data_IF_307605123333
#
_entry.id   IF_307605123333
#
_cell.length_a   1.000
_cell.length_b   1.000
_cell.length_c   1.000
_cell.angle_alpha   90.00
_cell.angle_beta   90.00
_cell.angle_gamma   90.00
#
_symmetry.space_group_name_H-M   'P 1'
#
loop_
_entity.id
_entity.type
_entity.pdbx_description
1 polymer ?
#
# COMPACT_ATOMS: atom_id res chain seq x y z
N UNK A 1 27.05 -19.58 -3.88
CA UNK A 1 27.20 -18.06 -3.21
C UNK A 1 26.15 -17.74 -2.40
N UNK A 2 26.28 -17.69 -1.07
CA UNK A 2 26.03 -17.12 -0.49
C UNK A 2 24.84 -15.68 -0.47
N UNK A 3 23.81 -15.87 0.48
CA UNK A 3 23.37 -15.20 1.47
C UNK A 3 23.39 -14.43 1.76
N UNK A 4 22.20 -13.24 1.75
CA UNK A 4 21.77 -12.19 2.65
C UNK A 4 20.33 -12.03 3.20
N UNK A 5 20.20 -12.25 4.16
CA UNK A 5 18.95 -12.99 5.22
C UNK A 5 18.48 -11.51 5.39
N UNK A 6 17.44 -10.55 4.64
CA UNK A 6 16.59 -9.58 4.94
C UNK A 6 15.47 -10.11 5.72
N UNK A 7 15.46 -10.23 6.24
CA UNK A 7 14.10 -10.02 7.21
C UNK A 7 12.87 -9.35 6.67
N UNK A 8 12.27 -9.92 5.61
CA UNK A 8 11.43 -9.20 4.55
C UNK A 8 9.91 -10.08 5.29
N UNK A 9 9.07 -9.12 5.33
CA UNK A 9 7.86 -9.70 5.80
C UNK A 9 7.51 -10.44 4.88
N UNK A 10 6.85 -11.68 5.58
CA UNK A 10 6.24 -13.13 4.98
C UNK A 10 5.20 -12.72 3.85
N UNK A 11 4.77 -11.34 4.26
CA UNK A 11 3.30 -11.70 3.71
C UNK A 11 3.83 -11.03 2.16
N UNK A 12 4.21 -9.76 1.96
CA UNK A 12 4.54 -9.31 0.87
C UNK A 12 5.39 -9.76 -0.27
N UNK A 13 5.59 -10.87 0.02
CA UNK A 13 6.72 -11.82 -1.35
C UNK A 13 6.58 -12.45 -2.32
N UNK A 14 5.27 -13.56 -1.92
CA UNK A 14 4.53 -14.36 -3.06
C UNK A 14 4.24 -13.55 -4.51
N UNK A 15 3.73 -12.33 -4.14
CA UNK A 15 3.01 -11.87 -5.09
C UNK A 15 4.11 -10.95 -6.02
N UNK A 16 5.19 -10.30 -5.48
CA UNK A 16 5.93 -9.79 -5.57
C UNK A 16 6.79 -11.00 -6.96
N UNK A 17 7.71 -11.77 -6.99
CA UNK A 17 8.16 -12.90 -7.21
C UNK A 17 7.51 -13.01 -8.91
N UNK A 18 5.94 -13.44 -8.58
CA UNK A 18 5.43 -14.16 -9.97
C UNK A 18 4.63 -13.03 -10.59
N UNK A 19 4.24 -11.56 -10.19
CA UNK A 19 3.71 -10.74 -11.04
C UNK A 19 4.64 -10.01 -11.68
N UNK A 20 5.64 -9.44 -11.34
CA UNK A 20 6.69 -8.51 -11.48
C UNK A 20 8.07 -9.37 -12.05
N UNK A 21 9.00 -10.67 -11.71
CA UNK A 21 9.98 -11.11 -11.72
C UNK A 21 9.61 -11.43 -12.77
N UNK A 22 8.83 -12.57 -12.73
CA UNK A 22 8.34 -13.79 -13.79
C UNK A 22 8.61 -13.23 -15.25
N UNK A 23 7.86 -12.26 -15.63
CA UNK A 23 7.34 -11.51 -16.76
C UNK A 23 9.03 -10.53 -17.05
N UNK A 24 9.40 -10.08 -16.12
CA UNK A 24 10.57 -9.50 -16.63
C UNK A 24 11.32 -10.47 -17.05
N UNK A 25 11.76 -11.24 -16.05
CA UNK A 25 13.17 -12.52 -16.32
C UNK A 25 12.59 -13.21 -17.83
N UNK A 26 11.62 -13.33 -18.36
CA UNK A 26 11.08 -13.90 -19.49
C UNK A 26 10.74 -12.60 -20.50
N UNK A 27 11.26 -11.60 -20.32
CA UNK A 27 11.33 -10.16 -21.25
C UNK A 27 12.89 -10.62 -21.56
N UNK A 28 14.07 -10.54 -20.42
CA UNK A 28 15.36 -10.34 -20.63
C UNK A 28 15.62 -11.73 -21.43
N UNK A 29 15.25 -13.12 -21.36
CA UNK A 29 15.62 -14.12 -21.84
C UNK A 29 14.92 -14.05 -23.05
N UNK A 30 14.39 -13.86 -23.70
CA UNK A 30 13.69 -13.86 -25.04
C UNK A 30 14.64 -13.44 -26.48
N UNK A 31 14.88 -14.31 -26.88
CA UNK A 31 15.95 -14.29 -27.86
C UNK A 31 15.59 -12.93 -29.09
N UNK A 32 14.33 -13.49 -29.42
CA UNK A 32 13.35 -12.92 -30.53
C UNK A 32 12.45 -11.75 -29.99
N UNK A 33 13.18 -10.64 -31.02
CA UNK A 33 12.26 -9.16 -30.66
C UNK A 33 11.26 -8.88 -31.35
N UNK A 34 10.33 -10.27 -31.70
CA UNK A 34 9.16 -10.16 -31.78
C UNK A 34 8.67 -10.83 -30.80
N UNK A 35 8.77 -11.83 -30.24
CA UNK A 35 8.83 -12.29 -29.00
C UNK A 35 8.91 -11.27 -28.19
N UNK A 36 9.23 -11.03 -28.02
CA UNK A 36 10.05 -9.75 -26.99
C UNK A 36 8.70 -8.34 -26.81
N UNK A 37 8.71 -7.88 -28.38
CA UNK A 37 7.58 -6.96 -28.27
C UNK A 37 6.05 -7.37 -27.62
N UNK A 38 5.51 -8.93 -28.32
CA UNK A 38 4.42 -9.30 -27.67
C UNK A 38 4.24 -9.26 -26.20
N UNK A 39 5.07 -10.26 -25.42
CA UNK A 39 5.27 -9.99 -23.83
C UNK A 39 5.83 -8.63 -23.67
N UNK A 40 5.90 -7.56 -23.77
CA UNK A 40 5.91 -6.38 -23.52
C UNK A 40 4.46 -6.01 -23.64
N UNK A 41 3.68 -6.31 -25.01
CA UNK A 41 1.98 -6.07 -24.85
C UNK A 41 1.28 -6.70 -23.93
N UNK A 42 1.93 -7.72 -23.37
CA UNK A 42 1.37 -8.66 -22.47
C UNK A 42 1.58 -8.09 -20.72
N UNK A 43 2.36 -7.86 -20.91
CA UNK A 43 3.26 -7.31 -19.50
C UNK A 43 2.44 -5.98 -19.20
N UNK A 44 2.46 -5.42 -20.57
CA UNK A 44 1.74 -3.93 -19.83
C UNK A 44 0.12 -4.03 -19.93
N UNK A 45 -0.89 -5.06 -20.83
CA UNK A 45 -2.02 -5.20 -20.19
C UNK A 45 -2.56 -5.63 -18.85
N UNK A 46 -1.06 -6.20 -18.24
CA UNK A 46 -1.48 -6.88 -17.13
C UNK A 46 -1.16 -5.73 -16.11
N UNK A 47 -0.28 -5.06 -16.20
CA UNK A 47 0.21 -3.72 -15.29
C UNK A 47 -1.14 -2.94 -15.36
N UNK A 48 -1.60 -2.10 -16.64
CA UNK A 48 -3.15 -1.58 -16.58
C UNK A 48 -4.04 -2.12 -15.82
N UNK A 49 -4.35 -3.47 -15.85
CA UNK A 49 -5.08 -4.20 -15.35
C UNK A 49 -4.85 -4.15 -13.63
N UNK A 50 -3.86 -4.34 -13.38
CA UNK A 50 -3.54 -4.12 -11.38
C UNK A 50 -3.69 -2.30 -11.35
N UNK A 51 -3.15 -1.79 -12.11
CA UNK A 51 -3.23 -0.19 -11.85
C UNK A 51 -4.90 0.27 -11.33
N UNK A 52 -5.52 -0.29 -12.58
CA UNK A 52 -7.32 0.04 -12.12
C UNK A 52 -7.66 -0.69 -11.14
N UNK A 53 -7.38 -1.66 -10.70
CA UNK A 53 -7.49 -2.69 -9.63
C UNK A 53 -7.44 -1.50 -8.46
N UNK A 54 -5.85 -1.49 -8.26
CA UNK A 54 -5.60 -0.16 -7.45
C UNK A 54 -6.35 1.00 -6.88
N UNK A 55 -6.64 1.57 -8.15
CA UNK A 55 -7.49 2.57 -8.92
C UNK A 55 -8.85 2.46 -7.75
N UNK A 56 -9.53 1.58 -8.40
CA UNK A 56 -10.81 1.05 -7.75
C UNK A 56 -10.93 0.95 -6.53
N UNK A 57 -10.01 0.22 -5.71
CA UNK A 57 -10.11 -0.50 -4.73
C UNK A 57 -9.74 0.82 -3.45
N UNK A 58 -8.50 1.99 -3.99
CA UNK A 58 -8.52 2.97 -3.55
C UNK A 58 -9.52 4.35 -3.27
N UNK A 59 -10.42 4.17 -4.35
CA UNK A 59 -11.67 4.63 -3.90
C UNK A 59 -12.40 4.54 -2.81
N UNK A 60 -12.44 2.95 -3.15
CA UNK A 60 -13.37 2.63 -1.89
C UNK A 60 -12.71 2.84 -0.70
N UNK A 61 -11.40 2.38 -0.92
CA UNK A 61 -10.96 2.78 0.82
C UNK A 61 -11.06 4.20 1.56
N UNK A 62 -10.64 5.42 0.35
CA UNK A 62 -10.94 6.56 0.50
C UNK A 62 -12.44 6.78 0.96
N UNK A 63 -13.12 6.07 0.28
CA UNK A 63 -14.98 6.59 0.91
C UNK A 63 -15.35 6.02 2.03
N UNK A 64 -14.64 4.97 2.61
CA UNK A 64 -14.37 3.93 4.17
C UNK A 64 -13.99 5.06 4.87
N UNK A 65 -12.66 5.57 4.65
CA UNK A 65 -11.86 6.42 5.28
C UNK A 65 -13.20 7.95 5.78
N UNK A 66 -13.40 8.33 4.52
CA UNK A 66 -14.68 9.54 4.47
C UNK A 66 -15.73 9.32 5.77
N UNK A 67 -16.17 8.01 5.48
CA UNK A 67 -17.67 7.70 6.52
C UNK A 67 -17.05 7.42 7.74
N UNK A 68 -15.97 6.76 7.88
CA UNK A 68 -15.54 6.29 9.34
C UNK A 68 -15.25 7.88 10.13
N UNK A 69 -14.41 8.77 9.23
CA UNK A 69 -14.10 10.29 9.81
C UNK A 69 -15.30 11.27 10.32
N UNK A 70 -16.70 10.68 9.52
CA UNK A 70 -17.98 11.28 9.86
C UNK A 70 -18.49 10.85 10.94
N UNK A 71 -18.82 9.96 11.70
CA UNK A 71 -18.61 9.51 13.03
C UNK A 71 -17.72 10.04 14.34
N UNK A 72 -16.60 9.96 13.97
CA UNK A 72 -15.71 11.39 15.19
C UNK A 72 -16.74 12.22 15.77
N UNK A 73 -17.28 11.79 16.90
CA UNK A 73 -17.37 12.67 17.53
C UNK A 73 -16.08 13.78 18.89
N UNK A 74 -16.51 14.79 18.63
CA UNK A 74 -15.47 15.96 19.01
C UNK A 74 -14.44 15.82 20.11
N UNK A 75 -14.53 14.76 20.80
CA UNK A 75 -13.96 14.46 22.16
C UNK A 75 -12.71 12.99 22.00
N UNK A 76 -12.41 13.29 20.20
CA UNK A 76 -11.63 12.17 20.11
C UNK A 76 -9.76 12.92 20.61
N UNK A 77 -9.19 11.92 21.24
CA UNK A 77 -7.84 12.05 21.21
C UNK A 77 -6.67 12.39 19.98
N UNK A 78 -6.17 13.56 19.59
CA UNK A 78 -5.74 13.94 18.69
C UNK A 78 -4.56 12.98 17.75
N UNK A 79 -3.88 11.98 18.81
CA UNK A 79 -3.32 10.56 17.83
C UNK A 79 -4.73 9.78 16.86
N UNK A 80 -5.87 9.71 17.17
CA UNK A 80 -6.69 8.76 17.01
C UNK A 80 -6.73 9.86 15.47
N UNK A 81 -7.29 11.10 15.37
CA UNK A 81 -7.25 11.58 14.15
C UNK A 81 -6.46 11.58 13.42
N UNK A 82 -5.11 11.47 13.90
CA UNK A 82 -3.66 11.52 12.86
C UNK A 82 -3.62 10.10 12.51
N UNK A 83 -4.39 9.35 13.01
CA UNK A 83 -3.61 8.03 12.15
C UNK A 83 -5.11 7.96 11.31
N UNK A 84 -6.07 8.40 11.28
CA UNK A 84 -7.17 8.91 10.24
C UNK A 84 -7.35 9.71 9.08
N UNK A 85 -6.47 11.14 9.35
CA UNK A 85 -5.85 11.54 8.71
C UNK A 85 -4.78 10.95 7.49
N UNK A 86 -3.97 10.25 8.35
CA UNK A 86 -2.23 9.30 7.89
C UNK A 86 -3.07 8.57 6.86
N UNK A 87 -3.48 7.57 6.84
CA UNK A 87 -4.60 6.68 6.70
C UNK A 87 -4.96 7.13 5.04
N UNK A 88 -5.92 8.28 5.68
CA UNK A 88 -6.62 9.13 4.07
C UNK A 88 -5.86 9.67 3.12
N UNK A 89 -4.44 10.36 3.81
CA UNK A 89 -3.59 10.59 2.94
C UNK A 89 -2.65 9.84 2.07
N UNK A 90 -2.29 8.51 2.86
CA UNK A 90 -1.69 7.51 1.92
C UNK A 90 -2.45 6.85 1.09
N UNK A 91 -3.67 6.55 1.11
CA UNK A 91 -5.03 6.00 0.19
C UNK A 91 -5.04 7.09 -1.30
N UNK A 92 -4.92 8.26 -0.82
CA UNK A 92 -4.74 9.45 -1.77
C UNK A 92 -3.66 9.71 -2.77
N UNK A 93 -2.51 9.10 -1.66
CA UNK A 93 -1.09 8.95 -2.78
C UNK A 93 -1.15 8.07 -3.57
N UNK A 94 -1.62 7.09 -2.86
CA UNK A 94 -1.53 5.99 -3.66
C UNK A 94 -2.21 5.70 -4.88
N UNK A 95 -3.58 6.37 -5.03
CA UNK A 95 -4.27 6.67 -6.17
C UNK A 95 -3.80 7.14 -7.30
N UNK A 96 -2.88 8.56 -6.55
CA UNK A 96 -2.37 9.37 -7.41
C UNK A 96 -1.00 9.28 -8.09
N UNK A 97 -0.70 8.12 -7.49
CA UNK A 97 0.98 7.31 -7.92
C UNK A 97 0.42 6.00 -9.00
N UNK A 98 -0.54 5.60 -9.02
CA UNK A 98 -1.34 4.74 -9.17
C UNK A 98 -1.45 5.07 -10.95
N UNK A 99 -2.28 6.40 -10.78
CA UNK A 99 -2.73 7.32 -12.27
C UNK A 99 -1.89 7.35 -13.08
N UNK A 100 -0.81 8.48 -12.21
CA UNK A 100 0.60 8.83 -12.72
C UNK A 100 1.28 7.89 -13.31
N UNK A 101 1.52 6.28 -13.12
CA UNK A 101 1.98 4.94 -13.57
C UNK A 101 0.80 4.98 -14.31
N UNK A 102 -0.03 4.90 -14.80
CA UNK A 102 -1.25 4.40 -15.32
C UNK A 102 -0.89 5.28 -16.95
N UNK A 103 -0.85 6.45 -16.63
CA UNK A 103 -0.73 7.83 -18.00
C UNK A 103 0.88 7.40 -18.25
N UNK A 104 1.87 6.84 -17.32
CA UNK A 104 3.01 6.83 -18.23
C UNK A 104 3.38 5.92 -19.06
N UNK A 105 2.33 4.49 -18.69
CA UNK A 105 2.19 3.53 -19.34
C UNK A 105 1.94 3.88 -20.62
N UNK A 106 0.80 4.02 -20.52
CA UNK A 106 0.05 4.56 -21.60
C UNK A 106 0.73 5.25 -22.92
N UNK A 107 1.63 6.19 -22.10
CA UNK A 107 2.18 7.26 -22.95
C UNK A 107 3.55 6.57 -23.69
N UNK A 108 4.05 5.69 -23.26
CA UNK A 108 5.07 4.71 -23.59
C UNK A 108 4.78 3.81 -24.20
N UNK A 109 3.58 3.35 -24.49
CA UNK A 109 3.22 2.24 -25.17
C UNK A 109 2.20 2.62 -26.69
N UNK A 110 2.69 4.13 -26.93
CA UNK A 110 1.18 4.56 -28.23
C UNK A 110 2.05 4.31 -29.68
N UNK A 111 3.95 4.62 -29.26
CA UNK A 111 4.79 3.92 -30.37
C UNK A 111 5.51 2.65 -30.47
N UNK A 112 5.38 1.52 -31.64
CA UNK A 112 6.47 0.11 -31.44
C UNK A 112 7.71 1.03 -30.66
N UNK A 113 8.53 2.01 -31.05
CA UNK A 113 9.44 2.18 -30.57
C UNK A 113 9.29 2.83 -29.17
N UNK A 114 8.35 2.98 -28.66
CA UNK A 114 8.11 3.54 -27.40
C UNK A 114 8.38 2.05 -26.13
N UNK A 115 7.96 0.32 -27.33
CA UNK A 115 7.62 -0.51 -27.00
C UNK A 115 9.22 -1.41 -26.73
N UNK A 116 10.07 -0.68 -27.94
CA UNK A 116 11.92 -1.25 -27.79
C UNK A 116 12.40 -0.28 -25.88
N UNK A 117 12.03 0.48 -26.01
CA UNK A 117 12.26 1.79 -25.26
C UNK A 117 11.96 0.89 -23.80
N UNK A 118 10.80 0.89 -23.65
CA UNK A 118 10.26 -0.18 -22.39
C UNK A 118 10.50 -1.18 -22.28
N UNK A 119 11.14 -2.21 -23.51
CA UNK A 119 11.58 -3.01 -23.22
C UNK A 119 13.21 -3.35 -23.30
N UNK A 120 13.71 -2.06 -23.78
CA UNK A 120 15.20 -1.80 -23.48
C UNK A 120 15.21 -1.29 -21.68
N UNK A 121 13.92 -0.91 -21.60
CA UNK A 121 14.35 -0.33 -20.16
C UNK A 121 14.11 -1.44 -18.81
N UNK A 122 13.10 -2.12 -19.27
CA UNK A 122 13.16 -3.35 -18.48
C UNK A 122 14.07 -4.19 -18.82
N UNK A 123 15.10 -4.81 -19.64
CA UNK A 123 15.80 -5.74 -19.85
C UNK A 123 17.17 -5.39 -20.36
N UNK A 124 17.42 -4.03 -20.34
CA UNK A 124 18.56 -3.47 -19.90
C UNK A 124 19.64 -4.12 -21.40
N UNK A 125 20.01 -3.41 -22.66
CA UNK A 125 20.42 -3.43 -23.32
C UNK A 125 20.23 -4.58 -24.30
N UNK A 126 19.95 -4.74 -25.79
CA UNK A 126 20.42 -5.86 -26.43
C UNK A 126 21.60 -6.45 -26.92
N UNK A 127 22.35 -5.74 -26.73
CA UNK A 127 23.96 -6.27 -26.89
C UNK A 127 24.62 -7.25 -25.98
N UNK A 128 24.42 -6.97 -25.00
CA UNK A 128 24.80 -8.07 -23.75
C UNK A 128 23.55 -8.98 -23.00
N UNK A 129 23.50 -10.21 -23.86
CA UNK A 129 22.76 -11.50 -23.46
C UNK A 129 23.12 -12.22 -22.18
N UNK A 130 23.91 -11.24 -21.39
CA UNK A 130 24.74 -11.86 -19.87
C UNK A 130 24.49 -11.65 -19.17
N UNK A 131 24.70 -9.96 -19.10
CA UNK A 131 24.44 -9.02 -17.54
C UNK A 131 23.62 -8.30 -17.28
N UNK A 132 22.44 -8.64 -18.03
CA UNK A 132 21.21 -7.92 -17.89
C UNK A 132 20.40 -8.22 -16.37
N UNK A 133 20.89 -7.47 -15.47
CA UNK A 133 19.97 -7.69 -14.16
C UNK A 133 19.05 -6.41 -14.73
N UNK A 134 18.27 -7.19 -13.94
CA UNK A 134 16.81 -6.31 -13.56
C UNK A 134 17.25 -4.92 -12.78
N UNK A 135 16.72 -3.67 -13.16
CA UNK A 135 17.24 -2.66 -12.23
C UNK A 135 16.18 -2.56 -10.98
N UNK A 136 16.56 -3.44 -9.92
CA UNK A 136 15.49 -3.16 -8.43
C UNK A 136 15.04 -2.25 -8.45
N UNK A 137 15.06 -0.86 -8.56
CA UNK A 137 14.79 0.32 -8.52
C UNK A 137 13.59 0.95 -9.10
N UNK A 138 13.52 -0.31 -10.56
CA UNK A 138 12.34 -0.29 -11.77
C UNK A 138 11.30 -0.85 -11.35
N UNK A 139 11.63 -2.38 -10.92
CA UNK A 139 10.78 -2.94 -9.91
C UNK A 139 10.55 -2.29 -8.61
N UNK A 140 10.56 -1.88 -7.76
CA UNK A 140 10.37 -0.97 -6.76
C UNK A 140 9.30 -0.28 -7.30
N UNK A 141 9.42 1.09 -8.08
CA UNK A 141 8.88 1.95 -8.65
C UNK A 141 7.42 1.31 -9.51
N UNK A 142 7.66 0.05 -9.85
CA UNK A 142 6.19 -0.07 -10.52
C UNK A 142 5.14 -0.73 -9.03
N UNK A 143 5.68 -1.13 -7.85
CA UNK A 143 5.15 -2.35 -6.72
C UNK A 143 5.06 -0.90 -6.13
N UNK A 144 5.50 0.17 -6.36
CA UNK A 144 5.18 1.27 -4.94
C UNK A 144 3.59 1.42 -5.13
N UNK A 145 2.42 1.77 -5.92
CA UNK A 145 1.26 2.00 -5.41
C UNK A 145 0.60 0.56 -4.97
N UNK A 146 1.22 -0.44 -5.28
CA UNK A 146 0.33 -1.64 -4.47
C UNK A 146 0.95 -1.75 -2.70
N UNK A 147 2.04 -1.21 -2.79
CA UNK A 147 2.55 -1.74 -1.45
C UNK A 147 2.08 -0.43 -0.55
N UNK A 148 1.71 0.59 -1.23
CA UNK A 148 1.15 2.33 -0.24
C UNK A 148 -0.27 1.78 -0.01
N UNK A 149 -1.27 0.94 -1.11
CA UNK A 149 -2.39 0.44 -0.70
C UNK A 149 -2.64 0.03 0.12
N UNK A 150 -1.58 -1.12 0.18
CA UNK A 150 -2.07 -2.30 1.07
C UNK A 150 -1.34 -1.68 2.47
N UNK A 151 -0.41 -1.49 2.56
CA UNK A 151 -0.21 -0.10 3.67
C UNK A 151 -1.44 0.72 4.30
N UNK A 152 -1.78 1.60 3.36
CA UNK A 152 -3.03 2.52 3.69
C UNK A 152 -4.51 1.37 4.41
N UNK A 153 -4.59 0.33 3.85
CA UNK A 153 -5.57 -0.59 4.03
C UNK A 153 -5.41 -1.48 5.94
N UNK A 154 -3.77 -1.73 5.95
CA UNK A 154 -3.17 -1.93 7.29
C UNK A 154 -3.51 -0.55 8.34
N UNK A 155 -3.01 0.28 7.94
CA UNK A 155 -3.57 1.34 8.79
C UNK A 155 -5.00 2.23 8.70
N UNK A 156 -5.66 1.69 8.11
CA UNK A 156 -7.36 1.65 8.19
C UNK A 156 -7.86 0.58 9.22
N UNK A 157 -7.67 -0.77 9.34
CA UNK A 157 -7.62 -1.89 10.22
C UNK A 157 -7.42 -1.42 11.25
N UNK A 158 -6.40 -0.76 12.24
CA UNK A 158 -5.75 -0.54 12.85
C UNK A 158 -6.62 0.63 13.99
N UNK A 159 -6.81 1.69 12.69
CA UNK A 159 -7.19 2.89 12.97
C UNK A 159 -9.11 2.57 13.37
N UNK A 160 -9.77 1.44 12.91
CA UNK A 160 -10.94 0.53 13.30
C UNK A 160 -10.53 0.32 14.23
N UNK A 161 -9.84 -0.58 15.21
CA UNK A 161 -9.32 -1.40 16.20
C UNK A 161 -9.08 -0.78 16.96
N UNK A 162 -8.61 0.62 16.58
CA UNK A 162 -8.14 1.65 17.75
C UNK A 162 -9.98 2.23 18.75
N UNK A 163 -10.55 2.54 16.99
CA UNK A 163 -11.80 3.10 17.54
C UNK A 163 -12.99 2.39 18.06
N UNK A 164 -12.74 1.01 17.79
CA UNK A 164 -13.81 0.03 18.56
C UNK A 164 -13.29 -0.10 20.29
N UNK A 165 -11.73 -0.04 20.50
CA UNK A 165 -11.22 -0.20 21.95
C UNK A 165 -11.39 1.45 22.09
N UNK A 166 -11.62 2.41 22.13
CA UNK A 166 -11.95 3.42 22.34
C UNK A 166 -13.30 3.84 23.46
N UNK A 167 -14.10 3.27 22.21
CA UNK A 167 -15.64 3.68 22.29
C UNK A 167 -15.96 2.23 23.26
N UNK A 168 -15.51 0.92 23.55
CA UNK A 168 -15.84 0.06 24.39
C UNK A 168 -15.26 0.18 25.95
N UNK A 169 -14.28 1.24 25.87
CA UNK A 169 -13.39 1.94 27.66
C UNK A 169 -14.41 2.83 27.54
N UNK A 170 -15.21 4.17 26.96
CA UNK A 170 -15.99 4.69 27.19
C UNK A 170 -17.19 4.18 28.24
N UNK A 171 -17.70 3.12 27.00
CA UNK A 171 -19.02 2.66 27.25
C UNK A 171 -18.78 1.79 29.28
N UNK A 172 -17.95 1.63 29.16
CA UNK A 172 -17.15 0.84 30.59
C UNK A 172 -17.35 1.58 31.33
N UNK A 173 -16.89 2.73 31.32
CA UNK A 173 -16.71 3.66 32.34
C UNK A 173 -18.34 4.62 32.58
N UNK A 174 -19.05 4.88 31.68
CA UNK A 174 -20.27 5.45 32.00
C UNK A 174 -21.22 4.08 32.78
N UNK A 175 -21.03 3.09 32.56
CA UNK A 175 -21.70 1.89 33.36
C UNK A 175 -21.17 1.75 35.02
N UNK A 176 -20.12 1.75 35.16
CA UNK A 176 -19.78 2.18 36.13
C UNK A 176 -19.86 3.31 37.47
N UNK A 177 -20.35 4.52 36.65
CA UNK A 177 -20.93 5.78 37.22
C UNK A 177 -22.19 5.47 37.52
N UNK A 178 -22.82 4.87 36.63
CA UNK A 178 -24.51 4.54 37.32
C UNK A 178 -24.56 3.84 38.33
N UNK A 179 -23.68 2.78 38.91
CA UNK A 179 -23.70 1.78 39.82
C UNK A 179 -23.69 2.90 41.20
N UNK A 180 -22.75 3.91 41.25
CA UNK A 180 -22.45 4.41 42.23
C UNK A 180 -22.68 5.88 42.69
N UNK A 181 -24.07 5.66 43.36
CA UNK A 181 -24.41 7.01 43.67
C UNK A 181 -23.82 8.28 44.88
N UNK A 182 -22.42 7.54 45.08
CA UNK A 182 -21.93 8.59 45.88
C UNK A 182 -20.17 8.84 45.97
N UNK A 183 -19.91 8.48 45.51
CA UNK A 183 -18.42 8.38 44.80
C UNK A 183 -17.56 9.57 44.09
N UNK A 184 -17.43 10.79 44.65
CA UNK A 184 -16.74 11.86 43.89
C UNK A 184 -15.06 11.55 43.96
N UNK A 185 -14.54 11.73 42.75
CA UNK A 185 -13.03 12.26 43.04
C UNK A 185 -11.96 11.24 43.05
N UNK A 186 -11.97 10.48 41.89
CA UNK A 186 -10.23 10.67 41.35
C UNK A 186 -10.13 10.31 39.96
N UNK A 187 -9.91 11.48 39.17
CA UNK A 187 -9.05 11.55 37.80
C UNK A 187 -7.64 10.68 37.72
N UNK A 188 -7.79 9.27 37.34
CA UNK A 188 -6.56 8.80 37.41
C UNK A 188 -6.23 9.00 35.87
N UNK A 189 -5.96 9.97 35.40
CA UNK A 189 -5.27 10.05 33.82
C UNK A 189 -3.94 9.89 33.34
N UNK A 190 -3.73 9.34 34.40
CA UNK A 190 -2.10 8.75 34.20
C UNK A 190 -2.09 7.00 33.57
N UNK A 191 -2.98 6.62 33.97
CA UNK A 191 -2.88 5.25 33.52
C UNK A 191 -3.59 4.73 32.35
N UNK A 192 -4.17 5.65 32.14
CA UNK A 192 -5.07 5.60 30.31
C UNK A 192 -3.34 6.08 29.45
N UNK A 193 -2.42 6.87 29.63
CA UNK A 193 -1.19 6.89 28.86
C UNK A 193 -0.57 5.80 28.40
N UNK A 194 -0.85 5.12 29.89
CA UNK A 194 0.68 4.28 29.89
C UNK A 194 -0.30 2.95 28.61
N UNK A 195 -1.64 2.52 28.91
CA UNK A 195 -1.92 1.90 27.99
C UNK A 195 -2.02 1.71 26.95
N UNK A 196 -1.93 3.27 25.84
CA UNK A 196 -2.03 3.77 24.54
C UNK A 196 -0.36 3.54 24.21
N UNK A 197 0.69 3.98 25.22
CA UNK A 197 2.12 3.81 24.44
C UNK A 197 2.60 1.87 24.93
N UNK A 198 1.49 1.43 25.49
CA UNK A 198 1.65 -0.34 25.58
C UNK A 198 1.10 -0.31 24.39
N UNK A 199 0.20 -0.15 23.41
CA UNK A 199 -0.87 -0.35 22.30
C UNK A 199 0.23 0.30 21.17
N UNK A 200 1.13 1.54 21.12
CA UNK A 200 1.94 1.45 19.83
C UNK A 200 3.56 1.35 20.09
N UNK A 201 3.88 0.86 21.14
CA UNK A 201 4.87 -0.03 20.91
C UNK A 201 4.88 -1.53 20.38
#
# INVERSE_FOLDING_TARGET
MTRSGGMCLPWILPWQKNMTLDPIQKLVTAAKDDDRRQLTRNWRESKLAELNYVGLTSALVTSAFASAIGWQTVNLIPYVLGIWFGGLILVLTSIFIATAQSIAVYRLTTSDEGLDELAGLLGNNPQDPGSSQPRRFQVLAWQMPVMLLNLSITLFLIGLLCQIFNSYTMTRKDVKVGSDPQSGGLCDSGSESKLIELILM
#
